data_IF_324636385847
#
_entry.id   IF_324636385847
#
_cell.length_a   1.000
_cell.length_b   1.000
_cell.length_c   1.000
_cell.angle_alpha   90.00
_cell.angle_beta   90.00
_cell.angle_gamma   90.00
#
_symmetry.space_group_name_H-M   'P 1'
#
loop_
_entity.id
_entity.type
_entity.pdbx_description
1 polymer ?
#
# COMPACT_ATOMS: atom_id res chain seq x y z
N UNK A 1 59.72 -13.58 20.56
CA UNK A 1 59.13 -12.44 20.78
C UNK A 1 58.77 -11.63 18.95
N UNK A 2 58.13 -11.04 18.73
CA UNK A 2 56.77 -11.28 18.72
C UNK A 2 55.93 -11.11 17.77
N UNK A 3 54.49 -12.17 17.46
CA UNK A 3 53.92 -11.86 16.14
C UNK A 3 52.88 -10.68 16.72
N UNK A 4 52.31 -10.11 15.72
CA UNK A 4 50.53 -9.94 15.93
C UNK A 4 50.18 -10.52 14.64
N UNK A 5 48.80 -11.37 15.28
CA UNK A 5 47.54 -11.84 14.49
C UNK A 5 46.80 -10.91 14.26
N UNK A 6 46.35 -10.45 12.68
CA UNK A 6 44.90 -9.93 12.71
C UNK A 6 44.15 -10.62 11.51
N UNK A 7 43.42 -11.68 11.92
CA UNK A 7 42.71 -12.52 11.26
C UNK A 7 41.48 -11.76 10.92
N UNK A 8 40.82 -11.20 10.10
CA UNK A 8 39.38 -10.28 10.04
C UNK A 8 39.34 -11.16 8.81
N UNK A 9 38.74 -12.81 8.83
CA UNK A 9 38.35 -12.97 7.77
C UNK A 9 36.59 -12.59 7.92
N UNK A 10 35.97 -11.81 7.14
CA UNK A 10 35.02 -10.88 7.09
C UNK A 10 33.82 -11.89 6.10
N UNK A 11 33.26 -12.32 6.55
CA UNK A 11 31.92 -13.24 5.70
C UNK A 11 31.47 -12.63 5.12
N UNK A 12 31.66 -13.40 4.08
CA UNK A 12 30.83 -12.51 2.61
C UNK A 12 29.28 -13.02 3.11
N UNK A 13 28.56 -12.13 2.76
CA UNK A 13 26.89 -12.17 2.51
C UNK A 13 26.80 -13.50 1.77
N UNK A 14 26.27 -14.59 1.86
CA UNK A 14 25.68 -15.51 1.44
C UNK A 14 23.98 -14.73 0.59
N UNK A 15 24.39 -14.36 -0.28
CA UNK A 15 22.89 -13.93 -1.18
C UNK A 15 22.57 -15.64 -1.65
N UNK A 16 21.83 -15.13 -1.15
CA UNK A 16 20.70 -16.25 -1.38
C UNK A 16 20.15 -15.58 -2.81
N UNK A 17 20.61 -16.50 -4.35
CA UNK A 17 20.19 -16.86 -5.34
C UNK A 17 18.89 -17.32 -5.43
N UNK A 18 17.39 -16.06 -5.78
CA UNK A 18 16.17 -17.02 -5.65
C UNK A 18 15.98 -17.88 -6.66
N UNK A 19 15.18 -18.71 -6.56
CA UNK A 19 14.42 -20.13 -7.11
C UNK A 19 14.08 -19.45 -8.56
N UNK A 20 15.13 -19.97 -9.53
CA UNK A 20 14.80 -19.38 -11.13
C UNK A 20 13.74 -20.21 -11.38
N UNK A 21 12.48 -19.95 -11.98
CA UNK A 21 11.29 -20.61 -12.37
C UNK A 21 11.61 -20.97 -13.68
N UNK A 22 12.47 -22.25 -13.99
CA UNK A 22 13.01 -21.60 -15.63
C UNK A 22 11.43 -22.19 -16.19
N UNK A 23 10.72 -21.87 -17.06
CA UNK A 23 9.71 -22.13 -17.92
C UNK A 23 10.18 -22.83 -19.33
N UNK A 24 10.02 -24.09 -19.61
CA UNK A 24 10.42 -24.67 -20.94
C UNK A 24 9.13 -24.74 -21.61
N UNK A 25 9.13 -23.91 -22.82
CA UNK A 25 8.20 -24.32 -23.78
C UNK A 25 8.44 -25.01 -24.69
N UNK A 26 7.27 -26.33 -25.11
CA UNK A 26 7.91 -27.08 -26.27
C UNK A 26 8.07 -26.37 -27.26
N UNK A 27 8.48 -26.14 -28.29
CA UNK A 27 8.61 -26.03 -29.83
C UNK A 27 7.96 -26.87 -30.14
N UNK A 28 6.50 -26.72 -30.93
CA UNK A 28 5.68 -27.45 -32.42
C UNK A 28 6.02 -26.67 -33.62
N UNK A 29 6.69 -27.92 -34.37
CA UNK A 29 6.54 -27.68 -35.77
C UNK A 29 5.56 -27.46 -36.27
N UNK A 30 5.18 -26.61 -37.51
CA UNK A 30 4.08 -26.35 -38.30
C UNK A 30 4.27 -27.50 -39.16
N UNK A 31 3.50 -28.71 -38.85
CA UNK A 31 2.85 -29.09 -39.86
C UNK A 31 1.56 -28.93 -40.47
N UNK A 32 1.84 -28.64 -42.06
CA UNK A 32 1.09 -28.53 -42.93
C UNK A 32 0.32 -29.34 -43.02
N UNK A 33 -1.18 -29.60 -42.50
CA UNK A 33 -2.09 -30.20 -43.75
C UNK A 33 -3.38 -29.50 -43.37
N UNK A 34 -4.03 -29.08 -44.46
CA UNK A 34 -5.48 -28.26 -44.26
C UNK A 34 -6.62 -29.71 -44.55
N UNK A 35 -7.45 -29.63 -43.85
CA UNK A 35 -8.62 -30.55 -44.37
C UNK A 35 -9.92 -29.77 -44.18
N UNK A 36 -10.59 -30.07 -45.52
CA UNK A 36 -11.69 -29.65 -45.87
C UNK A 36 -12.75 -29.22 -45.34
N UNK A 37 -13.46 -27.89 -45.01
CA UNK A 37 -15.15 -27.99 -44.55
C UNK A 37 -15.57 -28.92 -44.66
N UNK A 38 -16.50 -29.23 -43.90
CA UNK A 38 -17.94 -30.05 -43.54
C UNK A 38 -18.83 -29.13 -42.48
N UNK A 39 -19.76 -28.66 -43.60
CA UNK A 39 -20.68 -27.77 -42.38
C UNK A 39 -21.83 -29.27 -42.37
N UNK A 40 -21.87 -29.49 -41.15
CA UNK A 40 -23.02 -30.25 -40.18
C UNK A 40 -23.63 -29.84 -38.84
N UNK A 41 -24.81 -29.30 -39.28
CA UNK A 41 -25.05 -29.04 -37.51
C UNK A 41 -25.22 -29.91 -36.51
N UNK A 42 -25.34 -29.22 -35.20
CA UNK A 42 -25.67 -30.35 -33.94
C UNK A 42 -25.82 -29.58 -33.00
N UNK A 43 -26.73 -28.43 -32.22
CA UNK A 43 -26.42 -27.95 -31.22
C UNK A 43 -26.30 -29.07 -29.88
N UNK A 44 -25.28 -28.81 -28.84
CA UNK A 44 -25.33 -29.33 -27.31
C UNK A 44 -26.30 -29.20 -26.33
N UNK A 45 -27.51 -29.54 -26.19
CA UNK A 45 -28.24 -29.63 -25.26
C UNK A 45 -27.03 -29.70 -24.09
N UNK A 46 -27.72 -28.22 -23.05
CA UNK A 46 -27.58 -28.57 -21.83
C UNK A 46 -27.77 -30.09 -20.49
N UNK A 47 -26.62 -30.02 -19.62
CA UNK A 47 -27.31 -31.11 -18.59
C UNK A 47 -26.16 -30.76 -17.72
N UNK A 48 -26.70 -29.53 -16.72
CA UNK A 48 -26.15 -29.54 -15.46
C UNK A 48 -26.83 -30.64 -14.55
N UNK A 49 -25.76 -31.24 -13.72
CA UNK A 49 -26.20 -32.35 -12.92
C UNK A 49 -26.21 -31.00 -11.46
N UNK A 50 -27.41 -31.56 -10.64
CA UNK A 50 -27.64 -31.22 -9.20
C UNK A 50 -26.98 -31.69 -8.69
N UNK A 51 -26.65 -31.15 -7.41
CA UNK A 51 -26.56 -31.39 -5.93
C UNK A 51 -26.65 -30.08 -5.11
N UNK A 52 -27.96 -29.93 -4.73
CA UNK A 52 -28.11 -28.86 -3.40
C UNK A 52 -27.17 -29.49 -1.96
N UNK A 53 -26.65 -28.80 -1.32
CA UNK A 53 -27.30 -28.28 -0.23
C UNK A 53 -28.02 -26.95 0.69
N UNK A 54 -29.25 -27.59 1.30
CA UNK A 54 -29.91 -26.51 2.28
C UNK A 54 -28.77 -26.09 2.88
N UNK A 55 -28.95 -24.94 3.50
CA UNK A 55 -28.62 -24.54 4.92
C UNK A 55 -29.04 -22.66 5.34
N UNK A 56 -29.50 -22.73 6.13
CA UNK A 56 -29.97 -21.54 6.75
C UNK A 56 -29.02 -19.98 7.27
N UNK A 57 -28.51 -18.86 7.13
CA UNK A 57 -28.49 -17.97 7.47
C UNK A 57 -29.56 -16.91 7.57
N UNK A 58 -29.85 -16.82 9.42
CA UNK A 58 -30.61 -16.19 9.69
C UNK A 58 -30.36 -14.48 9.09
N UNK A 59 -30.95 -13.40 8.28
CA UNK A 59 -30.83 -12.90 7.65
C UNK A 59 -31.94 -11.89 9.40
N UNK A 60 -31.31 -10.85 10.16
CA UNK A 60 -31.99 -10.32 11.31
C UNK A 60 -32.47 -8.92 10.47
N UNK A 61 -33.83 -9.41 10.62
CA UNK A 61 -34.82 -7.72 10.13
C UNK A 61 -33.85 -6.28 11.44
N UNK A 62 -34.41 -5.54 10.44
CA UNK A 62 -33.57 -3.97 11.51
C UNK A 62 -34.72 -3.42 12.24
N UNK A 63 -35.03 -4.16 13.40
CA UNK A 63 -36.21 -3.81 14.50
C UNK A 63 -35.33 -2.40 15.10
N UNK A 64 -36.04 -1.36 14.58
CA UNK A 64 -36.21 -0.09 15.32
C UNK A 64 -36.94 -0.35 16.12
N UNK A 65 -35.48 -0.02 17.55
CA UNK A 65 -36.21 0.12 18.88
C UNK A 65 -35.51 1.11 19.30
N UNK A 66 -37.03 2.51 19.23
CA UNK A 66 -37.42 3.72 20.14
C UNK A 66 -37.28 3.52 21.53
N UNK A 67 -36.47 3.43 22.40
CA UNK A 67 -36.25 3.13 23.57
C UNK A 67 -35.17 5.40 24.22
N UNK A 68 -36.22 5.55 24.54
CA UNK A 68 -36.56 7.10 25.21
C UNK A 68 -36.11 6.86 26.77
N UNK A 69 -34.65 7.33 26.81
CA UNK A 69 -34.37 7.89 27.85
C UNK A 69 -32.94 8.37 28.14
N UNK A 70 -32.86 9.79 28.14
CA UNK A 70 -33.16 11.02 29.49
C UNK A 70 -32.23 11.57 29.83
N UNK A 71 -31.90 12.81 29.59
CA UNK A 71 -30.54 13.51 30.26
C UNK A 71 -29.54 14.00 29.40
N UNK A 72 -29.81 15.10 28.39
CA UNK A 72 -28.79 15.52 28.09
C UNK A 72 -29.18 17.41 28.28
N UNK A 73 -29.00 18.07 29.42
CA UNK A 73 -28.58 18.90 29.94
C UNK A 73 -28.38 20.01 29.25
N UNK A 74 -29.84 20.81 29.06
CA UNK A 74 -29.45 22.46 27.80
C UNK A 74 -28.58 23.24 28.20
N UNK A 75 -27.77 23.58 27.21
CA UNK A 75 -26.53 24.73 27.14
C UNK A 75 -27.57 25.74 26.56
N UNK A 76 -28.70 26.56 27.31
CA UNK A 76 -29.21 27.83 26.75
C UNK A 76 -28.31 28.85 26.59
N UNK A 77 -27.24 28.98 25.43
CA UNK A 77 -26.93 30.05 25.83
C UNK A 77 -28.04 31.76 25.93
N UNK A 78 -28.14 31.82 27.05
CA UNK A 78 -29.00 32.84 27.58
C UNK A 78 -27.50 34.44 27.23
N UNK A 79 -28.62 34.74 26.10
CA UNK A 79 -27.33 36.20 25.86
C UNK A 79 -28.41 37.10 27.00
N UNK A 80 -27.74 37.29 28.02
CA UNK A 80 -28.28 38.49 28.86
C UNK A 80 -27.91 39.65 28.23
N UNK A 81 -29.02 40.46 27.26
CA UNK A 81 -28.71 41.68 26.87
C UNK A 81 -29.18 42.30 27.81
N UNK A 82 -27.88 43.32 28.08
CA UNK A 82 -27.69 44.96 28.78
C UNK A 82 -29.43 45.56 28.71
N UNK A 83 -29.98 45.59 30.10
CA UNK A 83 -31.14 46.12 30.07
C UNK A 83 -30.57 47.27 30.84
N UNK A 84 -30.61 48.01 29.77
CA UNK A 84 -30.96 49.48 29.79
C UNK A 84 -31.73 50.56 30.83
N UNK A 85 -31.11 51.58 31.60
CA UNK A 85 -32.06 52.53 32.46
C UNK A 85 -33.42 52.36 33.00
N UNK A 86 -33.25 52.10 34.31
CA UNK A 86 -34.15 52.30 34.99
C UNK A 86 -34.19 53.13 36.36
N UNK A 87 -34.09 54.27 36.02
CA UNK A 87 -34.34 55.37 36.57
C UNK A 87 -35.55 55.38 37.91
N UNK A 88 -35.26 54.42 39.39
CA UNK A 88 -36.05 54.00 40.68
C UNK A 88 -36.17 55.46 41.42
N UNK A 89 -36.81 56.36 41.20
CA UNK A 89 -37.18 57.60 42.28
C UNK A 89 -37.10 56.85 43.75
N UNK A 90 -37.11 58.16 44.76
CA UNK A 90 -36.75 56.77 46.16
C UNK A 90 -38.60 56.85 46.39
N UNK A 91 -38.32 55.72 47.50
CA UNK A 91 -39.83 55.31 47.93
C UNK A 91 -38.67 55.38 49.57
N UNK A 92 -39.40 55.76 50.78
CA UNK A 92 -38.93 55.68 52.09
C UNK A 92 -38.83 54.42 52.83
N UNK A 93 -37.71 53.03 52.60
CA UNK A 93 -38.06 52.26 53.04
C UNK A 93 -38.38 52.21 54.81
N UNK A 94 -38.83 51.63 55.36
CA UNK A 94 -39.24 52.23 57.09
C UNK A 94 -38.15 51.20 57.52
N UNK A 95 -37.74 52.76 58.85
CA UNK A 95 -37.00 51.65 59.54
C UNK A 95 -37.45 50.52 60.74
N UNK A 96 -37.08 49.50 59.95
CA UNK A 96 -37.40 48.35 61.02
C UNK A 96 -36.29 48.39 61.80
N UNK A 97 -36.62 48.87 63.08
CA UNK A 97 -36.41 48.75 64.33
C UNK A 97 -35.73 47.25 64.94
N UNK A 98 -34.86 46.88 64.57
CA UNK A 98 -34.91 45.13 65.39
C UNK A 98 -34.09 45.39 66.97
N UNK A 99 -34.89 44.88 68.38
CA UNK A 99 -34.56 45.45 69.23
C UNK A 99 -33.35 45.86 70.21
N UNK A 100 -33.16 46.18 71.22
CA UNK A 100 -31.80 46.96 71.68
C UNK A 100 -31.47 45.43 71.75
N UNK A 101 -30.01 45.25 71.47
CA UNK A 101 -28.86 44.18 71.62
C UNK A 101 -27.95 43.18 70.67
N UNK A 102 -28.84 44.34 68.92
CA UNK A 102 -27.52 43.57 67.97
C UNK A 102 -26.61 44.93 67.61
N UNK A 103 -25.49 44.69 67.07
CA UNK A 103 -24.81 45.41 67.05
C UNK A 103 -24.86 46.17 65.51
N UNK A 104 -24.38 47.06 65.24
CA UNK A 104 -25.29 47.22 63.80
C UNK A 104 -24.52 47.79 62.57
N UNK A 105 -23.23 46.76 63.12
CA UNK A 105 -22.23 46.52 61.99
C UNK A 105 -22.00 45.01 61.74
N UNK A 106 -22.45 44.42 61.25
CA UNK A 106 -21.40 42.68 60.98
C UNK A 106 -19.56 43.25 61.11
N UNK A 107 -18.84 42.37 61.87
CA UNK A 107 -17.96 42.59 61.90
C UNK A 107 -17.07 42.60 60.32
N UNK A 108 -16.23 43.55 59.98
CA UNK A 108 -15.39 43.34 57.91
C UNK A 108 -15.31 42.17 57.70
N UNK A 109 -16.20 41.45 56.77
CA UNK A 109 -15.50 40.28 56.20
C UNK A 109 -13.87 40.24 55.58
N UNK A 110 -13.28 39.14 56.20
CA UNK A 110 -11.90 39.00 55.79
C UNK A 110 -11.66 39.43 54.25
N UNK A 111 -10.89 39.76 53.75
CA UNK A 111 -10.15 39.99 53.09
C UNK A 111 -9.79 39.12 52.10
N UNK A 112 -10.27 38.28 50.96
CA UNK A 112 -9.94 36.88 50.53
C UNK A 112 -8.92 37.68 49.68
N UNK A 113 -7.95 36.72 49.38
CA UNK A 113 -7.06 37.02 48.32
C UNK A 113 -7.71 37.41 47.01
N UNK A 114 -7.27 38.40 46.34
CA UNK A 114 -7.47 38.93 44.99
C UNK A 114 -6.56 37.51 44.49
N UNK A 115 -7.36 37.25 43.04
CA UNK A 115 -6.78 36.19 42.20
C UNK A 115 -5.31 37.00 42.00
N UNK A 116 -4.43 36.42 41.93
CA UNK A 116 -3.07 37.04 41.71
C UNK A 116 -3.29 37.02 40.63
N UNK A 117 -2.38 38.20 39.70
CA UNK A 117 -2.91 38.60 38.40
C UNK A 117 -1.69 36.90 37.61
N UNK A 118 -2.53 37.21 36.08
CA UNK A 118 -1.85 36.57 35.18
C UNK A 118 -0.42 35.92 35.25
N UNK A 119 0.20 35.46 35.87
CA UNK A 119 1.94 35.20 35.94
C UNK A 119 2.10 35.33 33.83
N UNK A 120 2.85 36.50 33.38
CA UNK A 120 3.18 36.76 32.02
C UNK A 120 4.19 35.41 31.76
N UNK A 121 3.41 34.44 30.78
CA UNK A 121 4.15 33.05 30.92
C UNK A 121 5.80 33.36 30.21
N UNK A 122 6.78 32.87 30.93
CA UNK A 122 8.09 33.18 30.64
C UNK A 122 8.18 32.80 29.37
N UNK A 123 8.95 33.82 28.51
CA UNK A 123 9.65 33.37 26.78
C UNK A 123 10.28 32.67 26.65
N UNK A 124 11.11 31.29 27.94
CA UNK A 124 11.63 30.68 27.63
C UNK A 124 10.59 29.30 27.83
N UNK A 125 9.53 28.92 28.66
CA UNK A 125 8.70 28.42 28.61
C UNK A 125 7.85 28.15 27.26
N UNK A 126 7.70 29.68 26.68
CA UNK A 126 6.91 29.73 25.27
C UNK A 126 7.94 28.93 24.09
N UNK A 127 9.22 29.34 24.58
CA UNK A 127 10.61 28.66 23.39
C UNK A 127 10.22 27.24 23.40
N UNK A 128 10.63 26.53 24.34
CA UNK A 128 10.87 25.08 25.20
C UNK A 128 8.81 24.65 24.49
N UNK A 129 7.92 24.89 24.39
CA UNK A 129 6.93 24.53 24.19
C UNK A 129 6.70 24.33 22.53
N UNK A 130 7.62 25.66 22.16
CA UNK A 130 7.70 25.77 20.21
C UNK A 130 8.32 24.67 19.88
N UNK A 131 9.62 24.25 20.37
CA UNK A 131 10.56 23.29 20.22
C UNK A 131 10.18 21.85 20.71
N UNK A 132 9.65 21.93 21.63
CA UNK A 132 8.63 20.36 21.81
C UNK A 132 7.65 20.12 20.61
N UNK A 133 6.86 21.25 20.42
CA UNK A 133 5.43 21.58 19.34
C UNK A 133 6.81 20.55 17.72
N UNK A 134 7.66 21.95 17.68
CA UNK A 134 8.52 21.22 16.45
C UNK A 134 9.23 19.87 16.38
N UNK A 135 9.66 19.20 17.28
CA UNK A 135 10.41 18.15 17.35
C UNK A 135 8.98 16.91 17.07
N UNK A 136 7.86 17.12 17.62
CA UNK A 136 6.78 16.16 18.39
C UNK A 136 6.43 16.15 16.59
N UNK A 137 6.34 17.35 15.73
CA UNK A 137 6.08 17.36 14.23
C UNK A 137 6.83 16.76 13.38
N UNK A 138 8.35 16.75 13.60
CA UNK A 138 9.33 16.15 13.37
C UNK A 138 9.27 14.91 12.97
N UNK A 139 8.64 14.36 14.44
CA UNK A 139 8.79 12.66 15.10
C UNK A 139 7.70 12.35 13.58
N UNK A 140 6.46 12.55 13.97
CA UNK A 140 5.36 12.28 13.70
C UNK A 140 5.54 12.54 11.84
N UNK A 141 5.74 13.23 11.66
CA UNK A 141 6.31 13.58 9.45
C UNK A 141 7.32 12.32 9.34
N UNK A 142 8.35 11.88 10.24
CA UNK A 142 8.84 10.66 10.03
C UNK A 142 8.64 9.65 9.70
N UNK A 143 7.91 8.91 11.52
CA UNK A 143 7.10 8.22 11.46
C UNK A 143 5.83 8.08 10.31
N UNK A 144 5.57 9.19 9.79
CA UNK A 144 4.54 8.89 8.78
C UNK A 144 4.81 8.65 7.64
N UNK A 145 6.03 9.39 7.13
CA UNK A 145 7.11 8.81 5.87
C UNK A 145 7.52 7.50 6.07
N UNK A 146 8.09 7.03 7.19
CA UNK A 146 8.30 5.37 7.49
C UNK A 146 7.04 4.52 7.04
N UNK A 147 5.93 4.98 7.74
CA UNK A 147 4.81 3.91 7.50
C UNK A 147 4.27 4.11 6.06
N UNK A 148 4.23 5.13 5.61
CA UNK A 148 3.87 5.48 4.16
C UNK A 148 4.82 4.58 2.84
N UNK A 149 6.53 4.76 3.40
CA UNK A 149 7.23 4.34 3.00
C UNK A 149 7.21 2.54 2.55
N UNK A 150 6.65 1.80 3.88
CA UNK A 150 6.55 0.64 4.08
C UNK A 150 4.98 -0.12 3.72
N UNK A 151 4.24 0.86 3.33
CA UNK A 151 2.66 0.30 2.57
C UNK A 151 2.71 0.67 1.16
N UNK A 152 3.94 1.63 0.60
CA UNK A 152 3.82 1.73 -0.97
C UNK A 152 3.94 0.53 -1.67
N UNK A 153 2.76 0.34 -2.74
CA UNK A 153 2.56 -1.05 -3.38
C UNK A 153 3.53 -1.02 -4.38
N UNK A 154 4.05 -2.13 -5.24
CA UNK A 154 5.01 -2.66 -6.07
C UNK A 154 4.67 -1.46 -7.53
N UNK A 155 5.83 -0.85 -7.49
CA UNK A 155 5.58 -0.54 -8.99
C UNK A 155 7.01 -0.73 -9.52
N UNK A 156 5.89 -0.80 -10.81
CA UNK A 156 7.48 -1.01 -12.16
C UNK A 156 8.15 0.56 -12.45
N UNK A 157 9.47 0.45 -12.37
CA UNK A 157 10.39 1.55 -13.17
C UNK A 157 11.05 1.27 -14.40
N UNK A 158 11.15 0.14 -14.31
CA UNK A 158 11.78 -0.18 -15.99
C UNK A 158 11.66 -1.44 -16.35
N UNK A 159 11.28 -1.86 -17.25
CA UNK A 159 11.63 -3.47 -18.08
C UNK A 159 12.20 -3.92 -19.71
N UNK A 160 13.29 -4.02 -19.46
CA UNK A 160 14.10 -4.50 -20.49
C UNK A 160 14.34 -5.95 -20.71
N UNK A 161 14.49 -6.58 -22.00
CA UNK A 161 14.73 -7.68 -22.69
C UNK A 161 15.99 -8.23 -22.94
N UNK A 162 16.86 -8.69 -22.79
CA UNK A 162 18.31 -8.95 -23.53
C UNK A 162 18.32 -10.59 -23.40
N UNK A 163 19.20 -10.97 -24.34
CA UNK A 163 19.76 -12.39 -24.18
C UNK A 163 21.40 -12.40 -24.32
N UNK A 164 21.53 -12.55 -22.76
CA UNK A 164 22.82 -12.45 -22.52
C UNK A 164 23.58 -13.80 -23.04
N UNK A 165 23.45 -14.98 -23.52
CA UNK A 165 23.88 -16.04 -24.12
C UNK A 165 23.34 -16.27 -25.67
N UNK A 166 23.43 -15.72 -26.78
CA UNK A 166 22.90 -16.01 -28.07
C UNK A 166 23.36 -17.28 -28.31
N UNK A 167 22.75 -17.47 -29.22
CA UNK A 167 22.82 -19.06 -29.90
C UNK A 167 23.97 -19.36 -30.58
N UNK A 168 24.53 -17.87 -31.73
CA UNK A 168 25.57 -18.04 -32.37
C UNK A 168 25.52 -19.30 -33.76
N UNK A 169 26.66 -19.71 -33.68
CA UNK A 169 27.06 -21.09 -35.40
C UNK A 169 26.61 -22.46 -34.26
N UNK A 170 25.46 -22.30 -32.88
CA UNK A 170 25.36 -23.85 -32.85
C UNK A 170 24.89 -24.43 -32.61
N UNK A 171 23.98 -25.49 -33.65
CA UNK A 171 23.07 -25.92 -33.74
C UNK A 171 22.12 -26.91 -32.28
N UNK A 172 21.19 -26.91 -32.68
CA UNK A 172 20.24 -27.59 -31.36
C UNK A 172 20.32 -27.08 -30.06
N UNK A 173 20.91 -25.91 -30.00
CA UNK A 173 21.02 -25.28 -28.60
C UNK A 173 19.45 -24.54 -28.05
N UNK A 174 19.33 -24.36 -26.62
CA UNK A 174 18.08 -23.85 -25.88
C UNK A 174 19.11 -22.60 -25.51
N UNK A 175 18.70 -21.13 -25.78
CA UNK A 175 18.76 -19.93 -25.25
C UNK A 175 17.97 -19.44 -24.63
N UNK A 176 18.61 -18.97 -23.40
CA UNK A 176 17.59 -18.25 -22.56
C UNK A 176 17.46 -16.45 -22.91
N UNK A 177 16.31 -16.39 -22.79
CA UNK A 177 15.55 -14.79 -22.82
C UNK A 177 15.96 -14.04 -21.59
N UNK A 178 16.24 -13.18 -20.96
CA UNK A 178 15.80 -12.89 -20.07
C UNK A 178 15.59 -11.20 -20.03
N UNK A 179 14.73 -11.04 -19.30
CA UNK A 179 13.79 -9.51 -18.80
C UNK A 179 13.97 -9.12 -17.43
N UNK A 180 14.52 -8.06 -17.60
CA UNK A 180 15.01 -7.69 -16.52
C UNK A 180 13.98 -6.67 -16.15
N UNK A 181 13.55 -6.58 -14.69
CA UNK A 181 12.26 -5.72 -13.85
C UNK A 181 12.76 -5.10 -12.98
N UNK A 182 13.06 -3.60 -13.52
CA UNK A 182 13.43 -2.52 -11.77
C UNK A 182 12.03 -2.41 -11.37
N UNK A 183 12.25 -2.36 -9.76
CA UNK A 183 10.86 -2.26 -9.10
C UNK A 183 11.56 -0.94 -7.78
N UNK A 184 10.44 -0.36 -7.72
CA UNK A 184 10.97 0.59 -6.29
C UNK A 184 11.26 -0.27 -4.88
N UNK A 185 11.03 -1.30 -4.76
CA UNK A 185 11.36 -2.34 -3.91
C UNK A 185 10.82 -2.28 -2.99
N UNK A 186 9.70 -2.34 -3.22
CA UNK A 186 8.29 -2.71 -2.70
C UNK A 186 7.74 -4.14 -2.34
N UNK A 187 7.13 -4.95 -1.44
CA UNK A 187 6.94 -6.49 -1.99
C UNK A 187 5.59 -6.63 -2.93
N UNK A 188 5.63 -7.31 -3.76
CA UNK A 188 4.00 -7.63 -3.97
C UNK A 188 4.61 -8.71 -5.39
N UNK A 189 3.07 -8.95 -6.26
CA UNK A 189 3.54 -10.27 -7.18
C UNK A 189 3.18 -8.96 -8.51
N UNK A 190 4.31 -9.92 -9.43
CA UNK A 190 4.60 -9.12 -10.50
C UNK A 190 3.56 -10.40 -11.48
N UNK A 191 2.33 -10.14 -12.58
CA UNK A 191 2.36 -11.22 -13.06
C UNK A 191 2.08 -10.51 -14.92
N UNK A 192 2.59 -11.66 -15.35
CA UNK A 192 3.69 -11.39 -16.88
C UNK A 192 3.23 -12.80 -17.84
N UNK A 193 3.59 -12.37 -19.05
CA UNK A 193 3.23 -13.70 -19.59
C UNK A 193 4.30 -13.06 -21.01
N UNK A 194 4.94 -14.18 -21.65
CA UNK A 194 5.76 -14.35 -22.43
C UNK A 194 5.42 -14.35 -24.16
N UNK A 195 5.76 -13.90 -24.74
CA UNK A 195 4.96 -13.78 -26.29
C UNK A 195 5.85 -14.47 -27.37
N UNK A 196 5.89 -14.82 -28.21
CA UNK A 196 6.66 -15.43 -29.30
C UNK A 196 6.52 -15.09 -30.44
N UNK A 197 7.40 -14.69 -31.51
CA UNK A 197 6.31 -14.50 -32.82
C UNK A 197 6.12 -15.80 -33.50
N UNK A 198 4.95 -15.63 -33.91
CA UNK A 198 4.62 -16.84 -34.77
C UNK A 198 3.90 -18.23 -34.02
N UNK A 199 4.29 -18.05 -32.75
CA UNK A 199 3.19 -18.81 -31.24
C UNK A 199 2.37 -18.09 -30.46
N UNK A 200 1.08 -19.11 -30.13
CA UNK A 200 0.34 -19.09 -29.15
C UNK A 200 0.91 -17.74 -27.78
N UNK A 201 0.14 -17.23 -27.57
CA UNK A 201 0.78 -16.60 -26.50
C UNK A 201 1.13 -17.31 -25.14
N UNK A 202 1.79 -17.30 -24.72
CA UNK A 202 2.36 -18.21 -22.86
C UNK A 202 1.62 -17.97 -22.06
N UNK A 203 1.36 -19.05 -21.32
CA UNK A 203 0.82 -18.49 -20.00
C UNK A 203 1.31 -17.21 -18.90
N UNK A 204 -0.20 -17.70 -17.97
CA UNK A 204 0.22 -15.72 -17.18
C UNK A 204 1.05 -16.63 -15.98
N UNK A 205 2.13 -15.98 -15.91
CA UNK A 205 2.87 -16.23 -14.76
C UNK A 205 2.59 -15.26 -13.81
N UNK A 206 3.48 -15.88 -12.53
CA UNK A 206 3.43 -14.92 -11.59
C UNK A 206 4.96 -15.11 -10.41
N UNK A 207 4.90 -14.12 -10.46
CA UNK A 207 6.61 -13.95 -9.89
C UNK A 207 6.36 -12.75 -8.54
N UNK A 208 7.23 -13.59 -7.72
CA UNK A 208 6.83 -12.71 -6.03
C UNK A 208 8.08 -11.97 -5.73
N UNK A 209 7.73 -10.41 -5.45
CA UNK A 209 9.09 -9.91 -5.44
C UNK A 209 8.78 -9.22 -4.19
N UNK A 210 10.10 -9.78 -2.99
CA UNK A 210 9.94 -9.74 -1.78
C UNK A 210 10.40 -8.07 -1.38
N UNK A 211 10.17 -7.50 -0.41
CA UNK A 211 11.11 -6.41 0.03
C UNK A 211 11.99 -5.87 -0.36
N UNK A 212 12.57 -4.90 -1.21
CA UNK A 212 14.27 -4.63 -1.15
C UNK A 212 14.55 -4.82 -2.42
N UNK A 213 13.92 -5.97 -2.94
CA UNK A 213 14.27 -5.82 -4.22
C UNK A 213 14.28 -5.01 -5.20
N UNK A 214 15.23 -4.46 -6.08
CA UNK A 214 14.53 -3.57 -6.43
C UNK A 214 15.17 -3.98 -7.91
N UNK A 215 15.11 -5.03 -8.43
CA UNK A 215 15.65 -6.11 -9.63
C UNK A 215 15.19 -7.62 -9.52
N UNK A 216 14.59 -7.21 -10.65
CA UNK A 216 13.43 -8.96 -10.59
C UNK A 216 13.87 -10.24 -12.14
N UNK A 217 14.56 -11.10 -12.37
CA UNK A 217 14.65 -11.76 -13.44
C UNK A 217 13.74 -13.09 -13.81
N UNK A 218 13.14 -12.18 -14.82
CA UNK A 218 11.71 -12.93 -15.82
C UNK A 218 12.57 -13.63 -16.82
N UNK A 219 12.73 -15.18 -17.17
CA UNK A 219 13.55 -16.03 -17.53
C UNK A 219 12.76 -16.87 -18.73
N UNK A 220 13.28 -16.35 -20.01
CA UNK A 220 12.09 -17.93 -21.22
C UNK A 220 13.17 -18.55 -21.55
N UNK A 221 13.62 -19.71 -21.70
CA UNK A 221 14.15 -21.41 -21.86
C UNK A 221 13.24 -21.50 -23.27
N UNK A 222 13.93 -21.09 -24.25
CA UNK A 222 13.79 -21.24 -25.71
C UNK A 222 14.61 -22.24 -26.44
N UNK A 223 14.21 -23.87 -26.80
CA UNK A 223 14.99 -24.48 -27.28
C UNK A 223 15.27 -24.30 -29.15
N UNK A 224 15.95 -24.40 -30.18
CA UNK A 224 16.03 -23.79 -31.53
C UNK A 224 16.56 -25.41 -31.68
N UNK A 225 16.35 -25.89 -32.54
CA UNK A 225 16.90 -27.27 -33.52
C UNK A 225 17.05 -27.25 -34.85
N UNK A 226 17.05 -28.08 -35.33
CA UNK A 226 17.47 -28.11 -37.18
C UNK A 226 18.35 -27.37 -38.03
N UNK A 227 18.68 -27.20 -38.98
CA UNK A 227 19.44 -26.29 -39.94
C UNK A 227 18.80 -25.15 -40.28
N UNK A 228 19.85 -24.21 -40.64
CA UNK A 228 19.01 -23.12 -41.07
C UNK A 228 19.62 -21.61 -40.13
N UNK A 229 18.99 -20.37 -40.60
CA UNK A 229 19.19 -19.41 -40.16
C UNK A 229 17.66 -18.53 -39.56
N UNK A 230 17.03 -18.13 -38.58
CA UNK A 230 15.78 -17.99 -38.34
C UNK A 230 16.11 -16.64 -37.43
N UNK A 231 15.27 -15.74 -37.25
CA UNK A 231 15.50 -14.77 -36.21
C UNK A 231 13.83 -13.97 -35.96
N UNK A 232 13.51 -14.42 -34.68
CA UNK A 232 12.27 -14.38 -33.82
C UNK A 232 12.26 -13.38 -32.80
N UNK A 233 11.31 -12.78 -32.35
CA UNK A 233 11.16 -11.80 -31.40
C UNK A 233 10.49 -12.15 -30.17
N UNK A 234 10.87 -11.94 -28.92
CA UNK A 234 10.56 -12.49 -27.06
C UNK A 234 10.01 -11.50 -26.59
N UNK A 235 8.96 -11.15 -27.05
CA UNK A 235 7.82 -10.06 -25.91
C UNK A 235 7.68 -10.54 -24.34
N UNK A 236 8.14 -9.68 -23.20
CA UNK A 236 7.34 -9.92 -22.22
C UNK A 236 6.10 -8.82 -22.54
N UNK A 237 5.65 -8.88 -21.54
CA UNK A 237 4.27 -8.77 -21.50
C UNK A 237 3.76 -8.72 -19.93
N UNK A 238 4.47 -7.76 -19.36
CA UNK A 238 3.77 -7.39 -17.90
C UNK A 238 1.99 -6.87 -17.77
N UNK A 239 1.26 -7.14 -16.55
CA UNK A 239 -0.21 -7.64 -16.71
C UNK A 239 -0.29 -6.80 -15.57
N UNK A 240 0.16 -6.65 -14.42
CA UNK A 240 -0.07 -6.47 -13.19
C UNK A 240 1.37 -6.11 -11.97
N UNK A 241 1.98 -4.61 -11.67
CA UNK A 241 0.66 -4.31 -11.11
C UNK A 241 0.34 -2.89 -11.93
N UNK A 242 1.38 -2.82 -13.37
CA UNK A 242 0.92 -2.19 -13.95
C UNK A 242 1.53 -2.34 -15.45
N UNK A 243 0.87 -2.02 -16.44
CA UNK A 243 1.03 -2.95 -18.05
C UNK A 243 2.27 -2.15 -18.20
N UNK A 244 2.93 -2.80 -18.40
CA UNK A 244 4.61 -2.37 -19.39
C UNK A 244 5.24 -3.63 -20.39
N UNK A 245 6.20 -3.12 -21.50
CA UNK A 245 6.67 -4.72 -22.34
C UNK A 245 7.90 -4.55 -22.46
N UNK A 246 8.83 -5.20 -23.15
CA UNK A 246 10.01 -5.16 -23.41
C UNK A 246 10.14 -6.30 -24.49
N UNK A 247 10.72 -6.17 -25.86
CA UNK A 247 10.49 -6.90 -26.67
C UNK A 247 12.57 -7.23 -26.83
N UNK A 248 13.13 -8.50 -27.15
CA UNK A 248 14.11 -8.99 -27.49
C UNK A 248 14.35 -9.68 -28.91
N UNK A 249 15.37 -9.81 -29.74
CA UNK A 249 15.38 -10.64 -31.17
C UNK A 249 16.43 -11.88 -30.35
N UNK A 250 16.10 -12.69 -31.16
CA UNK A 250 16.74 -14.39 -30.70
C UNK A 250 17.21 -14.15 -32.48
N UNK A 251 18.54 -14.42 -32.92
CA UNK A 251 19.16 -14.93 -33.73
C UNK A 251 19.47 -16.26 -33.64
N UNK A 252 18.90 -17.25 -34.37
CA UNK A 252 19.65 -18.69 -34.48
C UNK A 252 20.05 -19.09 -35.62
N UNK A 253 21.40 -19.61 -35.74
CA UNK A 253 21.91 -19.88 -37.41
C UNK A 253 22.66 -21.59 -36.85
N UNK A 254 22.64 -22.36 -37.70
CA UNK A 254 23.16 -23.72 -37.36
C UNK A 254 23.35 -23.79 -39.38
N UNK A 255 25.39 -24.25 -39.24
CA UNK A 255 25.41 -24.43 -40.81
C UNK A 255 24.72 -25.93 -40.82
N UNK A 256 24.44 -25.73 -42.35
CA UNK A 256 23.87 -26.78 -43.28
C UNK A 256 25.31 -27.86 -43.81
#
# INVERSE_FOLDING_TARGET
MNQPDDDATEALPTQRVPAERTVTLPAHPPSVTAPKASLDGAEPTLSLDGAEPTLSLDRAEPTLSLAGTGGDTMAANVTVGTRTGGTALPAPGGELRFGPGVPVAPPAAPAWPAPAPPRRPSPWRRLTTVLSALLSLALLTAVGLWIWQRLSPLEIADVTASVPRPAGARCDVTVDVVATVRTNGSAGVIEYQWLRTGSAPGALLTERVGRGQRSVTLTLRWSFTGVGSTTETATVNIVSPAPAQAATEVSYACPG
#
